data_IF_807578176198
#
_entry.id   IF_807578176198
#
_cell.length_a   1.000
_cell.length_b   1.000
_cell.length_c   1.000
_cell.angle_alpha   90.00
_cell.angle_beta   90.00
_cell.angle_gamma   90.00
#
_symmetry.space_group_name_H-M   'P 1'
#
loop_
_entity.id
_entity.type
_entity.pdbx_description
1 polymer ?
#
# COMPACT_ATOMS: atom_id res chain seq x y z
N UNK A 1 9.50 14.15 12.44
CA UNK A 1 8.79 14.46 11.66
C UNK A 1 8.41 13.39 11.16
N UNK A 2 6.85 13.02 10.54
CA UNK A 2 6.28 12.16 10.28
C UNK A 2 6.71 11.55 8.75
N UNK A 3 6.69 10.41 8.29
CA UNK A 3 6.69 10.00 7.02
C UNK A 3 6.18 10.79 6.47
N UNK A 4 6.62 11.21 5.18
CA UNK A 4 5.51 11.59 4.13
C UNK A 4 5.61 10.80 2.74
N UNK A 5 4.68 10.96 2.35
CA UNK A 5 4.19 9.72 0.76
C UNK A 5 5.22 10.29 0.04
N UNK A 6 5.25 9.99 -1.10
CA UNK A 6 5.81 10.77 -2.62
C UNK A 6 4.71 11.97 -3.31
N UNK A 7 3.41 12.04 -2.77
CA UNK A 7 2.60 13.20 -3.28
C UNK A 7 2.65 13.77 -2.40
N UNK A 8 3.14 13.97 -1.37
CA UNK A 8 3.27 15.11 -0.02
C UNK A 8 2.05 14.53 1.30
N UNK A 9 1.60 14.07 0.90
CA UNK A 9 0.53 13.43 2.40
C UNK A 9 1.34 12.74 3.31
N UNK A 10 1.74 13.48 4.86
CA UNK A 10 2.13 13.28 5.99
C UNK A 10 1.30 12.41 6.50
N UNK A 11 1.93 10.84 7.00
CA UNK A 11 1.32 9.55 7.59
C UNK A 11 1.26 10.11 9.02
N UNK A 12 0.01 10.27 9.70
CA UNK A 12 -0.43 10.24 10.77
C UNK A 12 -0.84 9.35 11.38
N UNK A 13 -1.37 8.19 10.72
CA UNK A 13 -1.90 7.28 11.61
C UNK A 13 -2.22 5.90 10.91
N UNK A 14 -2.45 4.92 11.32
CA UNK A 14 -2.23 3.30 10.74
C UNK A 14 -3.76 2.85 11.36
N UNK A 15 -4.56 1.90 10.53
CA UNK A 15 -6.28 1.73 11.05
C UNK A 15 -5.55 0.29 11.51
N UNK A 16 -6.56 -0.60 12.11
CA UNK A 16 -6.92 -1.84 12.47
C UNK A 16 -6.38 -2.65 11.29
N UNK A 17 -7.10 -2.75 10.48
CA UNK A 17 -6.92 -2.92 9.12
C UNK A 17 -5.47 -3.20 8.34
N UNK A 18 -4.81 -2.19 8.86
CA UNK A 18 -3.37 -2.14 8.17
C UNK A 18 -2.80 -2.99 8.86
N UNK A 19 -2.58 -2.94 10.07
CA UNK A 19 -1.95 -3.51 11.26
C UNK A 19 -1.90 -4.98 11.15
N UNK A 20 -3.22 -5.75 10.67
CA UNK A 20 -3.44 -6.99 10.73
C UNK A 20 -2.88 -7.12 9.02
N UNK A 21 -2.94 -6.38 8.27
CA UNK A 21 -2.28 -6.87 7.16
C UNK A 21 -0.77 -6.79 7.14
N UNK A 22 -0.32 -6.11 7.68
CA UNK A 22 1.63 -6.49 7.84
C UNK A 22 1.96 -7.15 8.95
N UNK A 23 0.71 -7.86 9.87
CA UNK A 23 1.41 -9.10 10.80
C UNK A 23 1.02 -10.36 9.69
N UNK A 24 0.40 -10.41 8.74
CA UNK A 24 -0.26 -11.49 8.09
C UNK A 24 -1.33 -12.36 9.27
N UNK A 25 -1.71 -13.26 8.86
CA UNK A 25 -1.92 -14.65 9.68
C UNK A 25 -1.78 -15.90 9.15
N UNK A 26 -1.38 -16.61 9.81
CA UNK A 26 -0.68 -17.67 9.59
C UNK A 26 -2.18 -18.94 9.32
N UNK A 27 -2.99 -18.91 10.26
CA UNK A 27 -4.20 -19.60 9.88
C UNK A 27 -4.96 -18.92 8.49
N UNK A 28 -5.25 -17.89 7.89
CA UNK A 28 -5.31 -17.54 7.08
C UNK A 28 -4.50 -17.31 5.49
N UNK A 29 -3.52 -18.35 5.54
CA UNK A 29 -2.02 -18.63 4.89
C UNK A 29 -1.93 -17.53 3.95
N UNK A 30 -2.50 -15.79 4.12
CA UNK A 30 -2.11 -14.76 4.44
C UNK A 30 -0.43 -13.92 4.38
N UNK A 31 0.35 -14.03 3.48
CA UNK A 31 1.97 -13.27 3.34
C UNK A 31 1.39 -12.12 3.53
N UNK A 32 1.74 -11.89 5.02
CA UNK A 32 1.91 -9.98 5.29
C UNK A 32 2.62 -9.10 4.13
N UNK A 33 2.41 -7.93 4.58
CA UNK A 33 3.20 -6.84 3.83
C UNK A 33 4.48 -6.42 4.89
N UNK A 34 5.50 -6.76 4.61
CA UNK A 34 6.33 -5.63 5.87
C UNK A 34 6.06 -4.29 5.98
N UNK A 35 6.80 -3.62 6.85
CA UNK A 35 6.44 -2.47 7.13
C UNK A 35 7.60 -1.94 6.35
N UNK A 36 8.97 -2.11 6.48
CA UNK A 36 9.50 -1.56 5.53
C UNK A 36 9.18 -1.75 4.06
N UNK A 37 8.34 -2.81 3.48
CA UNK A 37 7.87 -2.88 1.78
C UNK A 37 6.82 -1.77 1.79
N UNK A 38 5.64 -1.49 2.78
CA UNK A 38 5.17 -0.82 2.70
C UNK A 38 4.90 0.70 2.56
N UNK A 39 5.91 1.20 3.50
CA UNK A 39 6.53 2.50 3.66
C UNK A 39 7.59 2.53 2.45
N UNK A 40 8.09 1.71 1.71
CA UNK A 40 8.93 1.87 0.70
C UNK A 40 7.79 2.15 -0.62
N UNK A 41 6.71 1.33 -0.49
CA UNK A 41 5.52 1.74 -1.58
C UNK A 41 4.99 2.99 -1.37
N UNK A 42 4.80 3.78 -0.09
CA UNK A 42 4.19 4.57 -0.14
C UNK A 42 5.31 5.94 -0.22
N UNK A 43 6.81 5.80 0.03
CA UNK A 43 7.32 7.03 -0.44
C UNK A 43 7.94 7.03 -1.99
N UNK A 44 8.19 5.74 -2.78
CA UNK A 44 8.80 5.43 -3.64
C UNK A 44 7.89 4.81 -4.80
N UNK A 45 6.79 4.96 -4.51
CA UNK A 45 6.01 4.03 -5.36
C UNK A 45 6.18 3.47 -7.17
N UNK A 46 6.02 2.65 -7.77
CA UNK A 46 5.84 2.43 -8.97
C UNK A 46 5.05 3.27 -9.91
N UNK A 47 3.40 3.01 -9.07
CA UNK A 47 2.16 4.35 -9.53
C UNK A 47 1.43 4.20 -8.21
N UNK A 48 1.20 5.74 -8.70
CA UNK A 48 0.05 6.37 -7.54
C UNK A 48 -1.02 6.30 -8.52
N UNK A 49 -2.30 5.34 -7.99
CA UNK A 49 -3.86 5.90 -8.58
C UNK A 49 -4.36 7.01 -8.42
N UNK A 50 -5.29 7.48 -9.17
CA UNK A 50 -6.34 8.49 -8.86
C UNK A 50 -7.41 8.31 -7.27
N UNK A 51 -7.14 9.52 -6.85
CA UNK A 51 -8.23 9.74 -5.63
C UNK A 51 -9.60 8.68 -6.20
N UNK A 52 -10.25 8.04 -5.34
CA UNK A 52 -11.28 7.64 -5.43
C UNK A 52 -12.13 7.78 -4.46
N UNK A 53 -13.17 8.35 -4.76
CA UNK A 53 -14.45 8.79 -3.54
C UNK A 53 -15.30 7.67 -3.53
N UNK A 54 -15.83 7.00 -2.15
CA UNK A 54 -16.77 6.11 -2.02
C UNK A 54 -17.73 7.03 -0.75
N UNK A 55 -18.81 6.17 -0.72
CA UNK A 55 -19.54 6.64 0.73
C UNK A 55 -18.75 6.72 1.99
N UNK A 56 -17.97 6.02 1.79
CA UNK A 56 -17.31 6.02 3.06
C UNK A 56 -16.09 6.64 3.53
N UNK A 57 -15.76 7.91 2.37
CA UNK A 57 -14.29 8.77 2.45
C UNK A 57 -13.90 8.38 1.37
N UNK A 58 -12.70 9.09 0.76
CA UNK A 58 -11.52 8.95 0.12
C UNK A 58 -11.00 8.20 -0.15
N UNK A 59 -10.05 7.24 -0.53
CA UNK A 59 -9.16 6.64 -0.62
C UNK A 59 -8.30 6.77 -2.24
N UNK A 60 -6.88 6.63 -1.98
CA UNK A 60 -6.03 6.66 -2.82
C UNK A 60 -5.03 5.41 -2.70
N UNK A 61 -4.56 5.02 -3.54
CA UNK A 61 -3.69 3.59 -3.79
C UNK A 61 -2.71 4.09 -4.59
N UNK A 62 -1.65 3.26 -3.89
CA UNK A 62 0.04 3.43 -3.93
C UNK A 62 0.23 2.26 -4.45
N UNK A 63 1.05 1.78 -5.83
CA UNK A 63 1.91 0.77 -5.48
C UNK A 63 3.04 0.64 -6.00
N UNK A 64 3.91 -0.63 -5.34
CA UNK A 64 4.70 -0.36 -4.95
C UNK A 64 5.77 -1.66 -5.75
N UNK A 65 6.64 -1.92 -5.91
CA UNK A 65 7.37 -3.14 -6.43
C UNK A 65 6.87 -4.36 -5.48
N UNK A 66 6.61 -4.62 -4.38
CA UNK A 66 6.09 -5.78 -3.90
C UNK A 66 4.90 -6.12 -2.85
N UNK A 67 4.22 -4.42 -2.59
CA UNK A 67 3.06 -4.05 -2.05
C UNK A 67 2.31 -2.91 -3.11
N UNK A 68 1.04 -3.12 -2.39
CA UNK A 68 0.31 -2.03 -2.93
C UNK A 68 -0.51 -1.75 -0.94
N UNK A 69 -0.32 -0.22 -1.45
CA UNK A 69 -0.69 0.47 -0.10
C UNK A 69 -1.90 1.46 -0.47
N UNK A 70 -3.02 1.49 0.44
CA UNK A 70 -4.36 2.26 0.40
C UNK A 70 -3.87 3.49 1.74
N UNK A 71 -4.36 4.78 1.08
CA UNK A 71 -4.18 5.80 2.54
C UNK A 71 -5.72 6.46 2.48
N UNK A 72 -5.97 7.02 3.59
CA UNK A 72 -7.33 7.87 3.14
C UNK A 72 -6.68 9.29 3.03
N UNK A 73 -6.60 10.51 2.04
CA UNK A 73 -6.17 11.50 2.07
C UNK A 73 -6.39 12.50 2.54
N UNK A 74 -7.74 12.64 3.41
CA UNK A 74 -8.44 13.58 3.83
C UNK A 74 -7.90 13.24 5.70
N UNK A 75 -7.78 11.92 6.05
CA UNK A 75 -7.15 11.69 7.82
C UNK A 75 -5.63 11.74 7.17
N UNK A 76 -4.80 11.35 6.35
CA UNK A 76 -3.56 10.93 6.49
C UNK A 76 -3.16 9.90 6.97
N UNK A 77 -4.26 8.88 6.91
CA UNK A 77 -4.06 7.45 7.92
C UNK A 77 -3.91 6.49 6.69
N UNK A 78 -3.18 5.56 6.74
CA UNK A 78 -3.05 4.08 6.59
C UNK A 78 -4.29 3.22 6.25
N UNK A 79 -4.90 2.74 5.37
CA UNK A 79 -6.27 2.13 5.48
C UNK A 79 -5.76 0.72 5.28
N UNK A 80 -4.95 -0.10 4.50
CA UNK A 80 -4.96 -1.19 4.21
C UNK A 80 -3.30 -1.58 3.15
N UNK A 81 -2.57 -2.53 3.60
CA UNK A 81 -1.49 -3.25 2.34
C UNK A 81 -1.83 -4.46 2.40
N UNK A 82 -1.23 -4.61 0.74
CA UNK A 82 -1.64 -6.08 0.01
C UNK A 82 -0.16 -6.58 -0.80
N UNK A 83 0.42 -7.86 -0.50
CA UNK A 83 1.79 -8.24 -1.35
C UNK A 83 1.01 -8.26 -2.91
N UNK A 84 1.82 -7.59 -3.79
CA UNK A 84 1.81 -7.49 -5.13
C UNK A 84 2.51 -9.17 -5.62
N UNK A 85 1.93 -10.21 -6.09
CA UNK A 85 3.15 -10.89 -6.54
C UNK A 85 2.93 -10.12 -8.23
N UNK A 86 4.38 -10.27 -8.43
CA UNK A 86 4.85 -9.99 -10.28
C UNK A 86 4.17 -11.14 -10.84
N UNK A 87 3.08 -11.20 -11.91
CA UNK A 87 2.99 -12.60 -12.64
C UNK A 87 3.82 -12.63 -12.89
N UNK A 88 4.55 -13.61 -13.56
CA UNK A 88 5.84 -14.30 -14.41
C UNK A 88 5.13 -13.47 -15.98
N UNK A 89 4.24 -12.83 -16.08
CA UNK A 89 3.93 -12.81 -17.64
C UNK A 89 5.14 -11.43 -18.52
N UNK A 90 5.87 -11.19 -17.95
CA UNK A 90 7.27 -10.32 -18.23
C UNK A 90 8.76 -10.69 -18.36
N UNK A 91 8.90 -12.39 -18.93
CA UNK A 91 10.36 -12.53 -19.09
C UNK A 91 10.14 -13.28 -20.94
N UNK A 92 8.98 -13.33 -21.40
CA UNK A 92 8.60 -14.35 -22.40
C UNK A 92 8.39 -12.87 -23.86
N UNK A 93 9.42 -11.95 -23.84
CA UNK A 93 8.77 -11.53 -25.31
C UNK A 93 10.22 -10.45 -25.53
N UNK A 94 11.36 -11.65 -25.30
CA UNK A 94 12.95 -11.05 -25.91
C UNK A 94 13.89 -12.04 -25.64
N UNK A 95 13.55 -12.95 -27.00
CA UNK A 95 14.94 -14.13 -27.54
C UNK A 95 14.22 -14.35 -28.52
#
# INVERSE_FOLDING_TARGET
MGKVTSNGITITGKSDHFIARTIGSVEQRRNGVSIADALDTVIHPEKVDPIRINENGKSQRFIGKTAAVTINPDTDTLIQANPIHKSKKAKEVTS
#
